data_IF_874779148130
#
_entry.id   IF_874779148130
#
_cell.length_a   1.000
_cell.length_b   1.000
_cell.length_c   1.000
_cell.angle_alpha   90.00
_cell.angle_beta   90.00
_cell.angle_gamma   90.00
#
_symmetry.space_group_name_H-M   'P 1'
#
loop_
_entity.id
_entity.type
_entity.pdbx_description
1 polymer ?
#
# COMPACT_ATOMS: atom_id res chain seq x y z
N UNK A 1 -35.94 -23.53 -2.02
CA UNK A 1 -35.19 -24.51 -2.17
C UNK A 1 -34.13 -24.98 -3.15
N UNK A 2 -35.00 -25.01 -4.00
CA UNK A 2 -33.92 -25.38 -5.36
C UNK A 2 -33.59 -23.93 -6.56
N UNK A 3 -34.05 -23.27 -6.42
CA UNK A 3 -33.43 -21.93 -6.48
C UNK A 3 -32.81 -20.92 -5.64
N UNK A 4 -32.69 -21.25 -4.87
CA UNK A 4 -31.68 -20.58 -3.70
C UNK A 4 -30.25 -21.54 -3.62
N UNK A 5 -30.37 -23.29 -3.96
CA UNK A 5 -29.36 -23.89 -4.14
C UNK A 5 -28.43 -23.14 -5.75
N UNK A 6 -28.82 -22.98 -6.59
CA UNK A 6 -28.22 -22.72 -7.71
C UNK A 6 -27.81 -21.58 -7.84
N UNK A 7 -28.54 -20.04 -7.08
CA UNK A 7 -27.68 -19.11 -6.84
C UNK A 7 -26.62 -19.09 -5.93
N UNK A 8 -26.92 -20.24 -4.81
CA UNK A 8 -25.37 -20.20 -4.01
C UNK A 8 -24.39 -21.00 -4.51
N UNK A 9 -24.76 -21.77 -5.24
CA UNK A 9 -23.41 -22.75 -6.65
C UNK A 9 -23.29 -21.53 -7.64
N UNK A 10 -24.03 -20.97 -8.24
CA UNK A 10 -23.42 -19.80 -9.10
C UNK A 10 -22.59 -18.50 -8.24
N UNK A 11 -22.56 -18.33 -6.96
CA UNK A 11 -22.07 -17.30 -6.56
C UNK A 11 -20.31 -18.01 -5.87
N UNK A 12 -20.20 -19.40 -5.81
CA UNK A 12 -19.48 -20.13 -5.20
C UNK A 12 -18.67 -20.59 -6.59
N UNK A 13 -18.95 -20.51 -7.98
CA UNK A 13 -18.66 -20.92 -8.74
C UNK A 13 -16.69 -20.75 -9.16
N UNK A 14 -15.69 -21.25 -8.88
CA UNK A 14 -14.70 -20.99 -9.15
C UNK A 14 -14.24 -19.56 -10.20
N UNK A 15 -12.75 -19.24 -9.47
CA UNK A 15 -12.76 -17.93 -11.28
C UNK A 15 -11.79 -19.42 -11.92
N UNK A 16 -11.80 -19.13 -12.90
CA UNK A 16 -10.58 -19.55 -13.92
C UNK A 16 -9.00 -19.44 -13.08
N UNK A 17 -8.69 -18.36 -12.70
CA UNK A 17 -7.44 -18.21 -12.41
C UNK A 17 -6.93 -18.77 -10.83
N UNK A 18 -8.36 -19.36 -10.19
CA UNK A 18 -7.97 -19.87 -8.65
C UNK A 18 -7.31 -21.03 -8.64
N UNK A 19 -6.25 -21.33 -7.42
CA UNK A 19 -5.05 -22.64 -7.89
C UNK A 19 -5.55 -23.61 -6.79
N UNK A 20 -4.59 -23.89 -5.82
CA UNK A 20 -4.81 -24.99 -4.63
C UNK A 20 -4.64 -23.84 -3.62
N UNK A 21 -3.66 -23.13 -3.95
CA UNK A 21 -3.22 -21.74 -3.17
C UNK A 21 -4.31 -20.96 -2.64
N UNK A 22 -5.38 -20.37 -3.80
CA UNK A 22 -6.59 -19.78 -3.19
C UNK A 22 -7.46 -20.74 -2.60
N UNK A 23 -7.62 -22.03 -2.88
CA UNK A 23 -8.99 -22.69 -2.58
C UNK A 23 -8.87 -23.35 -0.99
N UNK A 24 -7.61 -23.19 -0.28
CA UNK A 24 -6.48 -23.55 1.08
C UNK A 24 -7.88 -22.63 2.05
N UNK A 25 -8.65 -21.53 2.02
CA UNK A 25 -9.64 -20.44 2.61
C UNK A 25 -10.61 -21.34 3.16
N UNK A 26 -10.51 -22.00 3.79
CA UNK A 26 -12.21 -22.76 4.50
C UNK A 26 -12.68 -22.00 4.94
N UNK A 27 -12.58 -20.68 5.47
CA UNK A 27 -13.84 -19.56 5.82
C UNK A 27 -13.63 -18.17 5.57
N UNK A 28 -14.42 -17.48 5.28
CA UNK A 28 -14.12 -16.31 5.01
C UNK A 28 -13.64 -15.79 5.93
N UNK A 29 -12.86 -15.99 7.18
CA UNK A 29 -11.94 -15.52 8.28
C UNK A 29 -10.84 -15.93 7.83
N UNK A 30 -10.58 -16.64 7.36
CA UNK A 30 -9.16 -16.97 6.70
C UNK A 30 -8.65 -16.28 5.44
N UNK A 31 -9.46 -16.10 4.96
CA UNK A 31 -9.88 -15.51 3.41
C UNK A 31 -9.43 -13.68 3.58
N UNK A 32 -10.04 -12.85 4.77
CA UNK A 32 -9.64 -12.30 5.36
C UNK A 32 -8.32 -11.91 6.34
N UNK A 33 -7.70 -12.88 6.71
CA UNK A 33 -6.51 -12.69 7.47
C UNK A 33 -5.59 -12.89 6.61
N UNK A 34 -5.82 -13.31 5.37
CA UNK A 34 -4.79 -13.63 4.49
C UNK A 34 -4.42 -12.41 3.80
N UNK A 35 -5.33 -11.89 2.96
CA UNK A 35 -5.49 -10.56 2.61
C UNK A 35 -4.76 -9.63 3.53
N UNK A 36 -5.58 -9.23 4.85
CA UNK A 36 -4.44 -8.54 5.97
C UNK A 36 -2.91 -8.53 5.65
N UNK A 37 -2.64 -10.35 5.60
CA UNK A 37 -0.95 -10.36 5.43
C UNK A 37 -0.69 -10.23 4.08
N UNK A 38 -0.78 -10.33 3.16
CA UNK A 38 -0.49 -9.65 1.77
C UNK A 38 -0.47 -8.23 1.92
N UNK A 39 -1.84 -7.56 1.68
CA UNK A 39 -1.71 -6.27 2.58
C UNK A 39 -0.09 -5.44 3.04
N UNK A 40 0.03 -6.40 4.47
CA UNK A 40 1.20 -6.06 5.02
C UNK A 40 2.44 -6.20 4.19
N UNK A 41 2.36 -7.34 4.00
CA UNK A 41 3.79 -7.95 2.90
C UNK A 41 4.03 -6.57 1.72
N UNK A 42 2.87 -6.23 0.81
CA UNK A 42 2.70 -5.55 0.05
C UNK A 42 3.47 -4.32 0.38
N UNK A 43 2.93 -3.30 1.71
CA UNK A 43 3.56 -2.13 2.00
C UNK A 43 4.85 -2.43 2.56
N UNK A 44 5.31 -3.29 3.10
CA UNK A 44 6.76 -3.70 3.77
C UNK A 44 7.75 -3.86 2.23
N UNK A 45 6.84 -4.71 1.30
CA UNK A 45 7.96 -4.77 0.16
C UNK A 45 8.26 -3.40 -0.42
N UNK A 46 7.10 -2.49 -0.52
CA UNK A 46 7.16 -1.29 -1.13
C UNK A 46 8.19 -0.16 -0.52
N UNK A 47 7.89 -0.36 0.76
CA UNK A 47 8.85 0.79 1.37
C UNK A 47 10.39 0.10 1.32
N UNK A 48 10.80 -1.09 1.63
CA UNK A 48 12.04 -1.66 1.22
C UNK A 48 12.82 -1.91 0.23
N UNK A 49 11.52 -1.77 -1.56
CA UNK A 49 12.13 -1.24 -2.65
C UNK A 49 12.84 0.23 -2.54
N UNK A 50 11.48 1.02 -2.01
CA UNK A 50 11.95 2.24 -2.51
C UNK A 50 13.21 2.87 -1.34
N UNK A 51 13.72 2.35 -0.06
CA UNK A 51 14.43 2.52 0.70
C UNK A 51 15.93 2.43 -0.31
N UNK A 52 15.73 0.72 -0.70
CA UNK A 52 17.02 0.70 -1.35
C UNK A 52 17.21 1.43 -3.11
N UNK A 53 16.20 1.70 -3.37
CA UNK A 53 15.80 2.91 -4.49
C UNK A 53 17.38 3.64 -4.39
N UNK A 54 16.83 4.65 -2.82
CA UNK A 54 17.46 6.28 -2.63
C UNK A 54 18.58 5.58 -2.71
N UNK A 55 18.92 4.77 -1.79
CA UNK A 55 20.39 4.26 -1.33
C UNK A 55 21.24 4.15 -2.34
N UNK A 56 20.58 3.30 -3.93
CA UNK A 56 21.18 2.61 -4.71
C UNK A 56 21.40 4.39 -5.44
N UNK A 57 20.75 5.41 -5.63
CA UNK A 57 20.80 6.82 -6.42
C UNK A 57 21.97 7.72 -5.82
N UNK A 58 22.10 7.87 -4.34
CA UNK A 58 22.75 8.23 -3.11
C UNK A 58 24.29 7.79 -3.90
N UNK A 59 24.49 6.39 -4.02
CA UNK A 59 25.61 5.84 -4.76
C UNK A 59 26.36 6.66 -6.03
N UNK A 60 25.42 6.22 -6.99
CA UNK A 60 25.27 7.23 -8.33
C UNK A 60 25.37 8.45 -8.63
N UNK A 61 24.97 9.01 -7.83
CA UNK A 61 24.94 10.55 -7.89
C UNK A 61 26.18 10.81 -6.67
N UNK A 62 27.10 10.08 -5.97
CA UNK A 62 27.72 10.56 -4.93
C UNK A 62 28.72 12.17 -5.27
N UNK A 63 28.70 12.55 -6.61
CA UNK A 63 29.53 13.86 -7.08
C UNK A 63 28.90 15.04 -6.63
N UNK A 64 27.53 14.95 -6.64
CA UNK A 64 26.89 15.90 -7.15
C UNK A 64 25.74 16.15 -5.72
N UNK A 65 25.38 15.14 -5.14
CA UNK A 65 24.86 14.77 -3.96
C UNK A 65 23.30 14.55 -4.50
N UNK A 66 22.23 13.59 -4.01
CA UNK A 66 21.29 13.36 -4.06
C UNK A 66 20.23 13.99 -2.68
N UNK A 67 19.33 15.18 -3.07
CA UNK A 67 18.65 15.76 -2.49
C UNK A 67 17.52 14.96 -1.88
N UNK A 68 17.01 14.19 -0.79
CA UNK A 68 15.78 13.48 -0.94
C UNK A 68 14.79 14.39 0.19
N UNK A 69 15.03 15.70 0.42
CA UNK A 69 13.99 16.57 1.25
C UNK A 69 13.27 16.53 0.54
N UNK A 70 11.93 17.07 1.07
CA UNK A 70 10.94 16.94 0.79
C UNK A 70 10.01 16.07 -0.61
N UNK A 71 10.63 15.21 -0.58
CA UNK A 71 10.33 13.95 -1.36
C UNK A 71 9.29 13.27 -0.79
N UNK A 72 8.12 13.39 -1.64
CA UNK A 72 6.47 12.74 -0.79
C UNK A 72 6.01 11.66 -1.35
N UNK A 73 5.43 10.90 -1.09
CA UNK A 73 4.55 9.90 -2.07
C UNK A 73 3.36 10.43 -2.94
N UNK A 74 2.78 11.23 -2.26
CA UNK A 74 1.94 12.38 -2.52
C UNK A 74 2.31 13.39 -3.34
N UNK A 75 3.04 14.04 -3.44
CA UNK A 75 4.27 14.85 -3.91
C UNK A 75 4.58 14.56 -5.45
N UNK A 76 4.76 15.19 -6.75
CA UNK A 76 5.23 15.28 -7.80
C UNK A 76 5.96 16.48 -8.22
N UNK A 77 7.30 16.04 -9.04
CA UNK A 77 7.94 17.55 -9.78
C UNK A 77 7.02 17.76 -10.71
N UNK A 78 6.75 19.29 -11.03
CA UNK A 78 6.37 20.36 -12.05
C UNK A 78 7.63 20.96 -11.85
N UNK A 79 7.94 21.39 -13.42
CA UNK A 79 8.96 22.23 -13.76
C UNK A 79 10.19 22.73 -12.60
N UNK A 80 10.69 21.59 -12.15
CA UNK A 80 11.64 21.80 -11.32
C UNK A 80 11.36 21.60 -9.83
N UNK A 81 10.01 21.48 -9.62
CA UNK A 81 9.91 22.18 -8.29
C UNK A 81 8.72 21.07 -7.93
N UNK A 82 9.08 20.37 -6.37
CA UNK A 82 8.01 19.47 -5.74
C UNK A 82 6.66 19.98 -5.24
N UNK A 83 5.80 19.41 -5.75
CA UNK A 83 4.54 19.97 -5.57
C UNK A 83 3.44 18.65 -5.12
N UNK A 84 2.50 19.19 -4.32
CA UNK A 84 1.21 18.35 -4.24
C UNK A 84 0.33 18.19 -5.43
N UNK A 85 -0.09 17.53 -6.25
CA UNK A 85 -0.71 17.76 -7.18
C UNK A 85 -2.50 17.94 -6.26
N UNK A 86 -3.15 18.59 -7.21
CA UNK A 86 -4.50 19.00 -6.71
C UNK A 86 -5.19 17.55 -6.14
N UNK A 87 -5.40 16.75 -7.32
CA UNK A 87 -6.34 15.08 -6.55
C UNK A 87 -5.46 14.51 -5.09
N UNK A 88 -4.13 15.07 -4.51
CA UNK A 88 -4.13 14.79 -3.77
C UNK A 88 -3.84 15.99 -2.28
N UNK A 89 -4.34 17.07 -2.46
CA UNK A 89 -4.73 18.01 -1.65
C UNK A 89 -5.26 17.96 -0.33
N UNK A 90 -5.75 16.74 -0.38
CA UNK A 90 -6.80 16.50 1.08
C UNK A 90 -5.93 15.21 1.18
N UNK A 91 -5.51 14.46 0.86
CA UNK A 91 -4.48 13.00 1.28
C UNK A 91 -3.45 13.67 2.15
N UNK A 92 -2.83 14.85 1.60
CA UNK A 92 -1.85 14.67 2.16
C UNK A 92 -2.03 15.86 3.42
N UNK A 93 -3.40 16.21 3.71
CA UNK A 93 -3.28 17.13 4.85
C UNK A 93 -4.02 16.06 5.74
N UNK A 94 -4.71 14.73 5.38
CA UNK A 94 -5.06 14.22 5.77
C UNK A 94 -3.90 13.19 6.44
N UNK A 95 -3.02 13.10 6.37
CA UNK A 95 -1.85 12.45 6.62
C UNK A 95 -1.07 13.04 7.70
N UNK A 96 -0.61 14.43 7.08
CA UNK A 96 -0.03 15.44 7.85
C UNK A 96 -0.97 15.73 9.37
N UNK A 97 -1.90 15.36 9.36
CA UNK A 97 -2.80 15.79 10.62
C UNK A 97 -2.52 14.33 11.36
N UNK A 98 -2.13 12.90 10.74
CA UNK A 98 -2.25 11.27 11.45
C UNK A 98 -0.87 11.43 11.97
N UNK A 99 0.29 12.08 11.45
CA UNK A 99 1.80 11.99 11.52
C UNK A 99 2.16 13.33 13.25
N UNK A 100 1.08 13.95 13.30
CA UNK A 100 0.92 15.18 14.21
C UNK A 100 0.18 14.12 15.52
N UNK A 101 -1.04 13.33 14.84
CA UNK A 101 -1.61 13.18 16.38
C UNK A 101 -1.12 11.52 16.80
N UNK A 102 -0.04 10.82 16.12
CA UNK A 102 0.89 9.89 16.58
C UNK A 102 1.87 10.29 17.10
N UNK A 103 2.04 11.43 17.61
CA UNK A 103 3.01 12.13 17.84
C UNK A 103 2.83 12.62 19.74
N UNK A 104 1.82 12.41 19.89
CA UNK A 104 0.97 12.87 21.48
C UNK A 104 1.17 11.29 22.25
N UNK A 105 1.92 10.66 21.99
CA UNK A 105 1.60 9.14 22.78
C UNK A 105 3.10 8.94 22.96
N UNK A 106 3.57 9.50 23.78
CA UNK A 106 4.64 9.58 24.92
C UNK A 106 4.60 9.84 25.92
N UNK A 107 4.08 9.33 26.85
CA UNK A 107 4.04 9.71 28.63
C UNK A 107 3.19 9.37 29.36
N UNK A 108 2.98 7.92 29.63
CA UNK A 108 2.53 7.05 30.81
C UNK A 108 3.33 5.61 31.13
#
# INVERSE_FOLDING_TARGET
MLEEIAVLQAKSTPLADETEDTLRFATRADLVKEIRRLRGKMVESMVYGWKNAVAQLKIVNAEHGLITEGIHKLKKVEKGQIVVPEKYRQMALEEEEQDDEDGEEEDV
#
